data_IF_165985392580
#
_entry.id   IF_165985392580
#
_cell.length_a   1.000
_cell.length_b   1.000
_cell.length_c   1.000
_cell.angle_alpha   90.00
_cell.angle_beta   90.00
_cell.angle_gamma   90.00
#
_symmetry.space_group_name_H-M   'P 1'
#
loop_
_entity.id
_entity.type
_entity.pdbx_description
1 polymer ?
#
# COMPACT_ATOMS: atom_id res chain seq x y z
N UNK A 1 -31.12 2.94 -26.65
CA UNK A 1 -30.31 2.38 -25.92
C UNK A 1 -29.42 2.74 -24.83
N UNK A 2 -30.23 2.53 -23.48
CA UNK A 2 -29.65 3.78 -22.62
C UNK A 2 -28.34 3.08 -22.53
N UNK A 3 -27.18 3.66 -22.13
CA UNK A 3 -25.80 3.32 -21.69
C UNK A 3 -26.02 4.02 -20.30
N UNK A 4 -26.09 3.17 -18.98
CA UNK A 4 -26.06 3.51 -17.78
C UNK A 4 -24.78 2.97 -17.24
N UNK A 5 -24.67 4.30 -17.27
CA UNK A 5 -22.87 4.03 -16.61
C UNK A 5 -23.28 4.00 -14.99
N UNK A 6 -22.71 3.20 -14.41
CA UNK A 6 -23.45 2.27 -13.29
C UNK A 6 -22.39 3.37 -12.57
N UNK A 7 -22.31 5.38 -12.44
CA UNK A 7 -22.22 5.68 -11.29
C UNK A 7 -21.65 5.24 -10.02
N UNK A 8 -20.50 5.11 -9.75
CA UNK A 8 -19.92 3.78 -8.02
C UNK A 8 -20.45 5.15 -7.29
N UNK A 9 -22.06 4.77 -6.66
CA UNK A 9 -22.94 5.15 -5.66
C UNK A 9 -21.78 4.55 -4.21
N UNK A 10 -21.43 5.52 -3.46
CA UNK A 10 -20.32 5.23 -2.11
C UNK A 10 -20.91 4.11 -1.48
N UNK A 11 -21.10 2.79 -1.39
CA UNK A 11 -21.61 1.90 -0.37
C UNK A 11 -20.92 2.05 0.93
N UNK A 12 -21.56 1.86 2.27
CA UNK A 12 -21.02 1.63 3.05
C UNK A 12 -19.51 0.76 3.78
N UNK A 13 -18.89 0.56 4.54
CA UNK A 13 -17.63 0.03 5.03
C UNK A 13 -17.38 -1.26 4.42
N UNK A 14 -18.98 -2.01 5.39
CA UNK A 14 -19.18 -3.42 5.27
C UNK A 14 -19.72 -3.96 4.05
N UNK A 15 -20.49 -3.30 3.18
CA UNK A 15 -20.35 -3.86 1.41
C UNK A 15 -19.40 -3.54 0.46
N UNK A 16 -18.33 -2.87 0.69
CA UNK A 16 -16.95 -2.97 0.11
C UNK A 16 -16.83 -4.16 0.68
N UNK A 17 -16.26 -4.19 2.01
CA UNK A 17 -15.20 -5.04 2.18
C UNK A 17 -16.01 -6.76 1.61
N UNK A 18 -17.08 -6.92 1.97
CA UNK A 18 -18.02 -8.02 1.69
C UNK A 18 -17.50 -7.84 0.03
N UNK A 19 -17.61 -7.07 -0.92
CA UNK A 19 -17.18 -6.67 -2.67
C UNK A 19 -16.19 -7.49 -2.71
N UNK A 20 -14.91 -6.88 -1.87
CA UNK A 20 -13.61 -7.12 -1.88
C UNK A 20 -13.39 -8.76 -1.28
N UNK A 21 -13.86 -9.12 -0.87
CA UNK A 21 -13.59 -10.70 0.05
C UNK A 21 -13.87 -11.54 -1.31
N UNK A 22 -15.19 -10.98 -1.92
CA UNK A 22 -15.54 -11.90 -3.24
C UNK A 22 -14.39 -12.01 -4.06
N UNK A 23 -14.29 -10.25 -4.30
CA UNK A 23 -12.88 -10.29 -5.91
C UNK A 23 -11.85 -11.05 -5.03
N UNK A 24 -11.27 -11.40 -3.96
CA UNK A 24 -10.18 -11.88 -3.38
C UNK A 24 -10.47 -13.49 -3.97
N UNK A 25 -12.05 -13.83 -3.63
CA UNK A 25 -12.30 -15.16 -3.23
C UNK A 25 -11.91 -15.99 -5.33
N UNK A 26 -11.94 -14.83 -6.06
CA UNK A 26 -12.07 -15.32 -7.47
C UNK A 26 -10.25 -15.51 -7.56
N UNK A 27 -9.28 -15.52 -7.03
CA UNK A 27 -7.78 -15.68 -7.23
C UNK A 27 -7.93 -17.08 -6.64
N UNK A 28 -7.50 -18.32 -6.94
CA UNK A 28 -7.25 -19.36 -6.25
C UNK A 28 -6.05 -19.61 -6.58
N UNK A 29 -5.34 -20.66 -5.80
CA UNK A 29 -4.12 -21.80 -5.76
C UNK A 29 -2.75 -21.01 -5.11
N UNK A 30 -3.00 -19.94 -3.77
CA UNK A 30 -2.30 -19.23 -3.48
C UNK A 30 -2.87 -18.79 -1.64
N UNK A 31 -3.46 -19.85 -1.58
CA UNK A 31 -4.18 -19.82 -0.01
C UNK A 31 -2.96 -20.20 1.02
N UNK A 32 -1.60 -20.16 1.03
CA UNK A 32 -0.68 -20.16 1.54
C UNK A 32 -0.59 -18.82 1.65
N UNK A 33 -1.22 -17.21 1.32
CA UNK A 33 -0.62 -16.16 1.50
C UNK A 33 -1.64 -15.31 1.82
N UNK A 34 -2.90 -15.95 1.73
CA UNK A 34 -4.04 -15.95 2.65
C UNK A 34 -4.33 -14.90 4.11
N UNK A 35 -2.78 -14.86 4.64
CA UNK A 35 -3.06 -14.36 6.05
C UNK A 35 -2.25 -12.92 5.31
N UNK A 36 -1.49 -12.93 4.65
CA UNK A 36 -0.70 -11.78 4.03
C UNK A 36 -1.35 -10.61 3.36
N UNK A 37 -2.47 -11.54 2.86
CA UNK A 37 -3.67 -10.85 1.61
C UNK A 37 -4.57 -10.13 2.71
N UNK A 38 -5.39 -10.73 3.73
CA UNK A 38 -6.09 -10.27 4.59
C UNK A 38 -5.77 -9.38 5.65
N UNK A 39 -4.30 -9.26 5.78
CA UNK A 39 -3.98 -8.44 7.20
C UNK A 39 -3.43 -7.08 6.47
N UNK A 40 -3.85 -7.24 5.07
CA UNK A 40 -3.16 -5.57 4.12
C UNK A 40 -4.64 -5.05 3.55
N UNK A 41 -5.87 -5.96 3.38
CA UNK A 41 -7.37 -5.68 2.78
C UNK A 41 -7.57 -3.95 3.43
N UNK A 42 -7.70 -3.95 4.53
CA UNK A 42 -8.64 -2.69 5.20
C UNK A 42 -7.71 -1.25 4.99
N UNK A 43 -6.44 -1.80 5.09
CA UNK A 43 -5.22 -0.45 4.90
C UNK A 43 -5.41 -0.01 3.33
N UNK A 44 -5.43 -1.17 2.48
CA UNK A 44 -5.17 -0.79 0.77
C UNK A 44 -6.55 -0.29 0.27
N UNK A 45 -7.77 -0.72 0.80
CA UNK A 45 -8.84 0.37 0.21
C UNK A 45 -9.32 1.33 1.35
N UNK A 46 -8.31 2.11 2.42
CA UNK A 46 -9.01 3.02 2.85
C UNK A 46 -7.77 4.45 1.74
N UNK A 47 -6.54 3.52 1.66
CA UNK A 47 -5.82 4.40 0.94
C UNK A 47 -6.85 4.59 -0.32
N UNK A 48 -7.02 3.54 -1.14
CA UNK A 48 -7.46 4.12 -2.42
C UNK A 48 -8.84 4.96 -2.65
N UNK A 49 -9.62 4.46 -1.23
CA UNK A 49 -10.97 5.29 -1.37
C UNK A 49 -10.95 6.53 -0.95
N UNK A 50 -10.05 7.06 -0.06
CA UNK A 50 -10.63 8.17 0.47
C UNK A 50 -9.25 9.14 0.54
N UNK A 51 -7.48 8.18 0.17
CA UNK A 51 -6.48 9.16 0.50
C UNK A 51 -5.91 9.30 -0.64
N UNK A 52 -5.37 8.14 -1.44
CA UNK A 52 -5.05 8.40 -2.86
C UNK A 52 -5.32 9.36 -3.62
N UNK A 53 -4.55 10.26 -4.77
CA UNK A 53 -4.86 11.37 -5.86
C UNK A 53 -4.77 10.36 -6.77
N UNK A 54 -5.79 9.52 -7.39
CA UNK A 54 -4.97 8.43 -8.87
C UNK A 54 -6.52 7.74 -8.80
N UNK A 55 -6.91 7.75 -10.05
CA UNK A 55 -7.94 7.05 -10.44
C UNK A 55 -7.02 6.21 -12.12
N UNK A 56 -7.48 5.02 -12.64
CA UNK A 56 -7.62 4.55 -14.16
C UNK A 56 -7.39 5.59 -15.20
N UNK A 57 -7.96 6.55 -15.16
CA UNK A 57 -7.79 7.88 -15.63
C UNK A 57 -6.73 8.96 -15.56
N UNK A 58 -6.62 9.21 -13.98
CA UNK A 58 -5.43 9.86 -13.92
C UNK A 58 -4.12 9.38 -13.91
N UNK A 59 -3.77 8.33 -14.00
CA UNK A 59 -2.86 7.37 -13.66
C UNK A 59 -1.96 7.50 -14.60
N UNK A 60 -2.04 8.60 -15.77
CA UNK A 60 -0.77 9.31 -16.31
C UNK A 60 -0.39 10.58 -16.14
N UNK A 61 -1.34 11.46 -15.17
CA UNK A 61 -1.27 12.66 -15.01
C UNK A 61 0.36 12.85 -13.62
N UNK A 62 1.47 13.78 -14.13
CA UNK A 62 2.33 14.07 -13.43
C UNK A 62 2.07 13.92 -12.14
N UNK A 63 1.14 14.85 -11.66
CA UNK A 63 0.31 15.49 -10.39
C UNK A 63 -0.08 14.29 -9.39
N UNK A 64 -0.59 13.40 -9.96
CA UNK A 64 -1.02 12.20 -9.13
C UNK A 64 -0.32 11.92 -8.18
N UNK A 65 -0.74 10.92 -7.01
CA UNK A 65 -0.40 10.35 -5.93
C UNK A 65 0.42 8.72 -6.88
N UNK A 66 1.76 8.73 -6.21
CA UNK A 66 2.50 7.02 -6.53
C UNK A 66 1.78 6.57 -5.63
N UNK A 67 1.93 5.08 -5.85
CA UNK A 67 1.79 4.27 -4.61
C UNK A 67 2.20 3.05 -4.80
N UNK A 68 3.53 2.65 -4.09
CA UNK A 68 4.15 0.97 -3.97
C UNK A 68 3.72 0.34 -2.85
N UNK A 69 3.44 -0.61 -3.34
CA UNK A 69 3.33 -2.35 -2.69
C UNK A 69 4.79 -2.78 -2.71
N UNK A 70 5.09 -2.62 -1.52
CA UNK A 70 6.57 -3.19 -1.30
C UNK A 70 6.69 -4.70 -0.78
N UNK A 71 5.16 -4.81 0.40
CA UNK A 71 5.01 -6.56 0.17
C UNK A 71 4.56 -6.88 -0.57
N UNK A 72 5.03 -7.30 -1.33
CA UNK A 72 4.25 -7.77 -2.90
C UNK A 72 4.15 -9.38 -2.77
N UNK A 73 3.95 -10.25 -1.96
CA UNK A 73 3.81 -11.67 -1.60
C UNK A 73 1.89 -11.27 -1.07
N UNK A 74 1.56 -12.19 -1.95
CA UNK A 74 -0.15 -12.08 -1.63
C UNK A 74 -0.62 -11.10 -2.25
N UNK A 75 -0.73 -10.87 -3.47
CA UNK A 75 -0.86 -9.69 -3.74
C UNK A 75 -2.75 -9.62 -4.45
N UNK A 76 -3.22 -10.55 -3.77
CA UNK A 76 -4.62 -10.97 -3.57
C UNK A 76 -5.48 -9.70 -3.29
N UNK A 77 -5.11 -8.59 -2.80
CA UNK A 77 -6.15 -7.89 -1.68
C UNK A 77 -5.56 -6.52 -2.77
N UNK A 78 -4.89 -6.37 -2.94
CA UNK A 78 -3.96 -5.47 -4.13
C UNK A 78 -4.62 -5.24 -6.04
N UNK A 79 -4.94 -7.09 -5.75
CA UNK A 79 -5.65 -7.12 -7.02
C UNK A 79 -7.27 -6.89 -6.98
N UNK A 80 -7.79 -7.40 -5.51
CA UNK A 80 -9.01 -6.73 -5.57
C UNK A 80 -8.99 -5.23 -5.43
N UNK A 81 -8.26 -4.68 -4.81
CA UNK A 81 -8.18 -3.05 -4.58
C UNK A 81 -8.70 -2.49 -6.09
N UNK A 82 -7.51 -3.02 -7.05
CA UNK A 82 -7.72 -2.48 -8.01
C UNK A 82 -8.62 -2.15 -9.04
N UNK A 83 -9.13 -4.18 -9.31
CA UNK A 83 -10.28 -3.97 -9.75
C UNK A 83 -11.43 -3.41 -9.38
N UNK A 84 -11.79 -3.39 -7.85
CA UNK A 84 -12.98 -2.40 -7.47
C UNK A 84 -12.71 -1.25 -7.79
N UNK A 85 -11.66 -0.30 -7.83
CA UNK A 85 -11.57 0.66 -8.56
C UNK A 85 -11.11 1.11 -9.84
N UNK A 86 -11.28 0.20 -10.97
CA UNK A 86 -11.19 0.05 -12.24
C UNK A 86 -9.91 -0.03 -12.88
N UNK A 87 -8.97 0.11 -12.07
CA UNK A 87 -7.87 -0.21 -13.09
C UNK A 87 -7.58 -1.52 -13.56
N UNK A 88 -8.50 -2.51 -12.76
CA UNK A 88 -8.60 -4.28 -13.73
C UNK A 88 -9.82 -4.62 -13.81
N UNK A 89 -9.79 -4.90 -15.03
CA UNK A 89 -11.15 -5.74 -15.08
C UNK A 89 -11.23 -6.78 -14.66
N UNK A 90 -12.46 -7.69 -13.42
CA UNK A 90 -12.34 -8.71 -12.78
C UNK A 90 -12.23 -9.88 -13.19
N UNK A 91 -13.06 -9.81 -14.51
CA UNK A 91 -12.40 -11.34 -15.79
C UNK A 91 -11.17 -11.71 -15.31
N UNK A 92 -9.87 -11.19 -15.49
CA UNK A 92 -8.91 -11.32 -14.96
C UNK A 92 -8.43 -11.92 -13.48
N UNK A 93 -9.07 -11.58 -12.86
CA UNK A 93 -8.82 -12.38 -11.47
C UNK A 93 -9.12 -13.76 -11.25
N UNK A 94 -9.70 -14.39 -11.91
CA UNK A 94 -9.49 -16.01 -12.32
C UNK A 94 -8.70 -16.44 -12.83
N UNK A 95 -8.00 -15.87 -13.61
CA UNK A 95 -6.67 -16.36 -14.18
C UNK A 95 -5.46 -16.17 -13.20
N UNK A 96 -5.60 -15.64 -12.18
CA UNK A 96 -3.97 -15.58 -11.21
C UNK A 96 -3.52 -16.68 -11.48
N UNK A 97 -2.43 -16.38 -11.20
CA UNK A 97 -1.13 -17.24 -11.27
C UNK A 97 -0.93 -18.38 -12.42
N UNK A 98 -2.11 -18.38 -13.22
CA UNK A 98 -1.76 -18.77 -15.00
C UNK A 98 -0.70 -18.03 -15.72
N UNK A 99 -0.04 -19.26 -16.19
CA UNK A 99 0.82 -18.91 -17.10
C UNK A 99 0.96 -17.69 -18.32
N UNK A 100 -0.45 -17.21 -18.70
CA UNK A 100 0.03 -16.14 -19.88
C UNK A 100 -0.88 -14.67 -18.81
N UNK A 101 -1.32 -15.12 -18.02
CA UNK A 101 -1.86 -14.33 -16.46
C UNK A 101 -0.70 -12.87 -16.47
N UNK A 102 -1.51 -11.57 -16.57
CA UNK A 102 -0.85 -10.71 -15.98
C UNK A 102 -0.85 -10.31 -14.82
N UNK A 103 -1.69 -11.54 -13.79
CA UNK A 103 -1.87 -11.32 -12.39
C UNK A 103 -0.60 -12.54 -11.59
N UNK A 104 0.87 -12.01 -11.35
CA UNK A 104 1.38 -12.98 -11.07
C UNK A 104 1.22 -13.41 -9.28
N UNK A 105 1.80 -14.13 -8.81
CA UNK A 105 2.16 -13.92 -7.26
C UNK A 105 2.93 -13.01 -6.76
N UNK A 106 3.09 -12.02 -7.75
CA UNK A 106 4.03 -10.80 -7.08
C UNK A 106 3.60 -9.82 -8.24
N UNK A 107 3.46 -8.66 -8.13
CA UNK A 107 3.12 -7.05 -8.77
C UNK A 107 4.28 -6.88 -9.86
N UNK A 108 3.54 -7.19 -11.25
CA UNK A 108 4.41 -6.41 -12.20
C UNK A 108 3.97 -5.35 -13.13
N UNK A 109 4.92 -4.32 -12.62
CA UNK A 109 4.83 -2.88 -13.05
C UNK A 109 4.17 -3.31 -14.97
N UNK A 110 4.94 -3.55 -15.37
CA UNK A 110 4.55 -3.64 -16.58
C UNK A 110 3.72 -4.36 -17.29
N UNK A 111 3.10 -5.68 -16.31
CA UNK A 111 1.79 -6.09 -16.37
C UNK A 111 0.75 -5.71 -16.14
N UNK A 112 1.01 -5.47 -15.13
CA UNK A 112 -0.61 -4.94 -14.31
C UNK A 112 -0.98 -3.27 -14.43
N UNK A 113 -1.98 -3.20 -14.83
CA UNK A 113 -2.11 -1.81 -14.48
C UNK A 113 -2.44 -0.98 -13.29
N UNK A 114 -2.12 0.33 -12.91
CA UNK A 114 -2.36 0.81 -11.40
C UNK A 114 -0.96 0.37 -10.93
N UNK A 115 -0.42 -0.39 -10.83
CA UNK A 115 1.55 -1.26 -10.16
C UNK A 115 2.31 0.08 -10.39
N UNK A 116 2.89 0.73 -9.61
CA UNK A 116 3.90 1.25 -9.95
C UNK A 116 5.45 0.89 -9.92
N UNK A 117 5.21 -0.58 -9.28
CA UNK A 117 6.52 -1.08 -9.48
C UNK A 117 6.65 -2.75 -8.85
N UNK A 118 7.40 -3.15 -9.75
CA UNK A 118 7.47 -4.65 -9.93
C UNK A 118 8.04 -4.73 -8.41
N UNK A 119 7.43 -5.91 -7.60
CA UNK A 119 7.43 -6.23 -6.33
C UNK A 119 8.12 -7.63 -5.80
N UNK A 120 7.97 -8.11 -4.65
CA UNK A 120 8.44 -9.14 -3.84
C UNK A 120 9.53 -9.66 -3.38
N UNK A 121 10.42 -8.97 -3.86
CA UNK A 121 11.85 -8.94 -2.65
C UNK A 121 11.87 -7.87 -2.11
N UNK A 122 11.30 -8.01 -0.67
CA UNK A 122 11.32 -7.40 0.68
C UNK A 122 12.29 -6.57 0.85
N UNK A 123 11.88 -5.46 1.38
CA UNK A 123 12.86 -4.01 1.71
C UNK A 123 13.14 -3.50 1.14
N UNK A 124 12.74 -3.77 -0.41
CA UNK A 124 13.45 -2.77 -2.04
C UNK A 124 12.36 -1.16 -2.38
N UNK A 125 11.06 -1.40 -1.55
CA UNK A 125 9.94 -0.32 -1.44
C UNK A 125 10.27 0.61 -1.02
N UNK A 126 10.66 1.19 0.17
CA UNK A 126 11.25 1.96 0.48
C UNK A 126 12.18 2.71 0.71
N UNK A 127 13.30 2.19 -0.08
CA UNK A 127 14.24 2.99 -0.74
C UNK A 127 13.79 3.39 -2.28
N UNK A 128 13.16 2.73 -3.15
CA UNK A 128 11.99 2.90 -4.32
C UNK A 128 11.42 4.40 -3.82
N UNK A 129 10.55 4.40 -3.03
CA UNK A 129 9.65 5.42 -2.47
C UNK A 129 10.21 6.67 -2.13
N UNK A 130 11.93 6.41 -1.88
CA UNK A 130 12.95 7.64 -1.37
C UNK A 130 13.52 8.45 -2.61
N UNK A 131 13.83 7.26 -3.73
CA UNK A 131 14.37 7.81 -5.20
C UNK A 131 13.28 8.42 -5.43
N UNK A 132 12.16 7.92 -5.80
CA UNK A 132 10.47 8.50 -6.19
C UNK A 132 10.36 9.76 -6.09
N UNK A 133 10.51 10.30 -4.58
CA UNK A 133 10.24 11.95 -4.17
C UNK A 133 11.50 12.20 -4.13
N UNK A 134 12.62 12.02 -4.14
CA UNK A 134 13.63 12.88 -4.86
C UNK A 134 13.66 13.36 -6.53
N UNK A 135 13.31 12.16 -7.20
CA UNK A 135 12.58 12.04 -8.63
C UNK A 135 11.90 13.20 -9.17
N UNK A 136 10.68 13.18 -8.26
CA UNK A 136 9.40 14.11 -8.79
C UNK A 136 9.72 15.76 -7.99
N UNK A 137 11.00 15.72 -7.10
CA UNK A 137 11.18 16.81 -6.62
C UNK A 137 12.44 17.68 -7.60
N UNK A 138 13.20 16.60 -7.97
CA UNK A 138 14.13 17.12 -9.67
C UNK A 138 13.18 17.67 -11.16
N UNK A 139 12.28 17.27 -10.47
CA UNK A 139 11.45 17.38 -12.14
C UNK A 139 10.49 18.95 -11.55
N UNK A 140 11.09 19.58 -10.34
CA UNK A 140 9.69 20.61 -9.80
C UNK A 140 8.00 20.04 -9.24
N UNK A 141 8.04 18.88 -8.75
CA UNK A 141 6.98 18.03 -9.02
C UNK A 141 6.76 18.39 -7.52
N UNK A 142 6.65 19.05 -6.38
CA UNK A 142 6.40 18.96 -4.77
C UNK A 142 5.02 18.83 -4.38
N UNK A 143 4.22 18.71 -4.84
CA UNK A 143 2.38 18.10 -3.86
C UNK A 143 2.23 16.73 -4.52
N UNK A 144 2.83 16.19 -5.05
CA UNK A 144 2.71 14.45 -5.46
C UNK A 144 3.27 14.00 -4.24
N UNK A 145 2.69 12.99 -3.22
CA UNK A 145 2.68 12.04 -2.88
C UNK A 145 2.76 10.99 -2.79
N UNK A 146 3.48 10.30 -2.15
CA UNK A 146 4.29 9.23 -2.81
C UNK A 146 4.34 8.25 -1.43
N UNK A 147 3.55 7.26 -1.34
CA UNK A 147 2.91 6.58 -0.26
C UNK A 147 3.52 4.92 -0.59
N UNK A 148 4.50 4.10 0.37
CA UNK A 148 4.94 3.14 0.30
C UNK A 148 4.24 1.95 1.36
N UNK A 149 3.43 0.84 0.99
CA UNK A 149 3.18 -0.14 1.93
C UNK A 149 4.34 -1.53 2.20
N UNK A 150 4.30 -1.18 3.76
CA UNK A 150 5.56 -2.38 4.25
C UNK A 150 5.01 -3.43 4.95
N UNK A 151 5.50 -4.72 5.10
CA UNK A 151 5.54 -5.41 6.47
C UNK A 151 6.07 -5.16 7.09
N UNK A 152 5.44 -5.50 8.43
CA UNK A 152 6.48 -5.12 9.44
C UNK A 152 8.05 -5.68 9.52
N UNK A 153 8.08 -7.45 8.92
CA UNK A 153 9.41 -8.00 9.05
C UNK A 153 9.84 -7.29 7.33
N UNK A 154 9.65 -6.36 6.56
CA UNK A 154 10.28 -5.99 5.85
C UNK A 154 11.70 -5.15 6.36
N UNK A 155 11.27 -4.68 7.87
CA UNK A 155 12.12 -3.59 8.42
C UNK A 155 13.48 -4.18 8.92
N UNK A 156 13.08 -5.72 9.02
CA UNK A 156 14.59 -6.45 9.20
C UNK A 156 15.63 -6.10 8.13
N UNK A 157 15.23 -6.08 6.68
CA UNK A 157 15.46 -5.83 5.72
C UNK A 157 16.88 -4.58 5.41
N UNK A 158 18.32 -4.93 5.48
CA UNK A 158 18.69 -3.36 5.58
C UNK A 158 18.92 -2.25 5.25
N UNK A 159 18.29 -2.53 3.63
CA UNK A 159 18.04 -1.38 2.81
C UNK A 159 17.07 -0.48 3.53
N UNK A 160 16.07 -1.11 3.97
CA UNK A 160 15.04 -0.53 4.70
C UNK A 160 15.45 0.71 5.65
N UNK A 161 16.18 -0.21 6.49
CA UNK A 161 17.15 0.98 7.72
C UNK A 161 18.07 2.25 7.10
N UNK A 162 18.09 1.75 5.96
CA UNK A 162 19.38 2.68 5.06
C UNK A 162 18.22 4.16 4.63
N UNK A 163 17.48 3.38 4.40
CA UNK A 163 16.15 4.72 3.62
C UNK A 163 15.23 5.11 4.71
N UNK A 164 15.35 4.23 5.91
CA UNK A 164 14.51 5.62 7.45
C UNK A 164 15.26 6.38 7.89
N UNK A 165 16.85 5.87 7.50
CA UNK A 165 18.02 6.98 8.17
C UNK A 165 18.33 7.75 7.47
N UNK A 166 17.79 8.12 6.17
CA UNK A 166 17.98 9.27 5.26
C UNK A 166 16.58 9.89 5.17
N UNK A 167 15.69 9.14 5.08
CA UNK A 167 14.32 10.70 4.74
C UNK A 167 13.88 11.48 5.49
N UNK A 168 14.42 10.68 7.01
CA UNK A 168 13.73 11.75 7.61
C UNK A 168 14.93 13.10 7.99
N UNK A 169 16.47 12.88 8.36
CA UNK A 169 16.99 14.18 8.10
C UNK A 169 16.86 14.83 6.28
N UNK A 170 16.61 13.95 5.69
CA UNK A 170 16.43 15.05 4.26
C UNK A 170 15.02 16.01 4.24
N UNK A 171 14.33 15.19 5.14
CA UNK A 171 12.90 16.24 5.16
C UNK A 171 12.41 16.05 3.95
N UNK A 172 11.83 14.51 3.95
CA UNK A 172 11.11 13.80 2.62
C UNK A 172 9.76 14.22 2.75
N UNK A 173 8.86 15.29 2.99
CA UNK A 173 7.41 15.66 3.40
C UNK A 173 6.47 15.10 2.75
N UNK A 174 7.16 14.94 1.46
CA UNK A 174 6.05 13.80 0.43
C UNK A 174 6.07 12.09 0.48
N UNK A 175 7.28 12.14 1.40
CA UNK A 175 7.19 10.56 1.62
C UNK A 175 6.21 9.84 2.90
N UNK A 176 5.30 9.31 2.43
CA UNK A 176 4.64 8.53 3.35
C UNK A 176 4.53 6.74 3.90
N UNK A 177 4.70 6.45 4.69
CA UNK A 177 4.85 5.05 4.50
C UNK A 177 3.56 4.32 5.33
N UNK A 178 2.93 3.38 5.58
CA UNK A 178 1.94 2.53 5.94
C UNK A 178 2.55 0.57 5.76
N UNK A 179 2.91 0.97 7.26
CA UNK A 179 3.13 -0.13 7.88
C UNK A 179 2.39 -1.08 8.28
N UNK A 180 1.95 -2.31 7.97
CA UNK A 180 1.39 -3.59 8.26
C UNK A 180 1.60 -4.41 9.39
N UNK A 181 1.46 -3.84 10.59
CA UNK A 181 2.35 -4.79 12.28
C UNK A 181 1.74 -5.35 12.79
N UNK A 182 1.70 -6.78 12.10
CA UNK A 182 1.04 -8.48 12.45
C UNK A 182 1.69 -9.28 13.32
N UNK A 183 3.23 -8.76 13.70
CA UNK A 183 4.09 -9.26 14.75
C UNK A 183 4.96 -10.50 13.95
N UNK A 184 5.16 -10.12 12.72
CA UNK A 184 6.02 -10.84 12.28
C UNK A 184 7.53 -10.83 11.79
N UNK A 185 7.96 -9.32 12.51
CA UNK A 185 9.24 -9.14 12.66
C UNK A 185 10.07 -9.85 13.58
N UNK A 186 11.30 -10.16 13.02
CA UNK A 186 12.72 -11.24 13.62
C UNK A 186 12.96 -10.27 15.06
N UNK A 187 12.96 -8.97 14.91
CA UNK A 187 14.05 -8.02 15.71
C UNK A 187 13.51 -7.05 15.61
N UNK A 188 12.15 -7.35 16.63
CA UNK A 188 11.67 -6.08 17.61
C UNK A 188 12.16 -5.77 18.65
N UNK A 189 12.48 -4.00 18.66
CA UNK A 189 12.86 -3.13 19.01
C UNK A 189 12.00 -2.68 20.47
N UNK A 190 12.88 -2.47 21.71
CA UNK A 190 11.75 -1.75 22.76
C UNK A 190 11.02 -0.18 21.99
N UNK A 191 9.87 0.12 22.58
CA UNK A 191 9.74 1.22 22.04
C UNK A 191 8.36 0.93 20.57
N UNK A 192 8.97 0.04 19.86
CA UNK A 192 7.88 -0.32 18.56
C UNK A 192 8.47 0.23 17.70
N UNK A 193 7.52 -0.12 16.92
CA UNK A 193 7.81 0.45 14.96
C UNK A 193 7.83 1.77 15.41
N UNK A 194 6.98 2.39 15.35
CA UNK A 194 6.65 3.81 15.61
C UNK A 194 7.58 4.81 16.28
N UNK A 195 8.59 4.17 17.57
CA UNK A 195 9.23 4.86 18.10
C UNK A 195 11.00 4.69 17.02
N UNK A 196 10.77 3.87 16.41
CA UNK A 196 12.07 3.45 15.64
C UNK A 196 12.24 4.24 14.45
N UNK A 197 10.47 4.75 14.17
CA UNK A 197 10.58 6.04 12.96
C UNK A 197 10.94 7.50 13.33
N UNK A 198 10.20 7.79 14.39
CA UNK A 198 10.54 9.01 15.50
C UNK A 198 11.59 8.94 15.64
N UNK A 199 12.60 8.23 16.42
CA UNK A 199 14.42 8.31 16.28
C UNK A 199 15.17 8.83 14.93
N UNK A 200 14.53 7.95 14.10
CA UNK A 200 15.52 8.95 12.68
C UNK A 200 14.47 10.15 11.98
N UNK A 201 13.68 10.86 13.00
CA UNK A 201 13.44 12.17 12.36
C UNK A 201 11.79 12.22 12.14
N UNK A 202 10.90 11.07 11.83
CA UNK A 202 9.74 10.91 11.13
C UNK A 202 8.65 11.27 12.04
N UNK A 203 7.62 11.59 11.21
CA UNK A 203 6.07 12.03 12.09
C UNK A 203 5.35 10.46 12.55
N UNK A 204 5.08 9.61 13.60
CA UNK A 204 4.89 8.64 13.41
C UNK A 204 3.02 8.09 14.32
N UNK A 205 2.45 7.62 14.06
CA UNK A 205 1.44 7.14 14.02
C UNK A 205 0.64 5.36 14.21
N UNK A 206 0.53 5.67 15.13
CA UNK A 206 -0.09 3.87 15.30
C UNK A 206 -1.44 3.55 15.75
N UNK A 207 -2.38 3.08 14.93
CA UNK A 207 -3.62 2.75 14.61
C UNK A 207 -3.80 1.30 14.82
N UNK A 208 -5.48 1.25 15.14
CA UNK A 208 -6.05 -0.17 14.55
C UNK A 208 -6.25 -0.21 13.28
N UNK A 209 -5.65 -1.37 12.29
CA UNK A 209 -5.99 -1.26 10.99
C UNK A 209 -7.22 -2.07 10.60
N UNK A 210 -8.09 -2.28 11.59
CA UNK A 210 -9.31 -2.68 11.30
C UNK A 210 -10.66 -1.25 10.86
N UNK A 211 -9.84 -0.29 12.15
CA UNK A 211 -10.72 0.87 11.89
C UNK A 211 -10.39 1.99 10.59
N UNK A 212 -11.13 1.79 9.72
CA UNK A 212 -11.30 2.89 8.51
C UNK A 212 -11.01 4.40 8.67
N UNK A 213 -11.66 4.44 9.82
CA UNK A 213 -11.90 6.17 10.85
C UNK A 213 -10.65 6.53 10.58
N UNK A 214 -9.86 5.26 11.91
CA UNK A 214 -8.46 6.39 12.43
C UNK A 214 -7.15 5.54 11.18
N UNK A 215 -7.38 4.55 10.49
CA UNK A 215 -6.70 4.74 9.72
C UNK A 215 -6.79 6.03 8.33
N UNK A 216 -7.83 6.31 8.20
CA UNK A 216 -7.69 7.59 7.11
C UNK A 216 -7.21 9.08 8.12
N UNK A 217 -7.79 8.72 9.31
CA UNK A 217 -7.17 10.11 10.08
C UNK A 217 -5.69 9.98 10.50
N UNK A 218 -4.93 8.81 10.64
CA UNK A 218 -3.89 8.94 10.67
C UNK A 218 -2.99 9.62 8.99
N UNK A 219 -3.31 8.71 8.39
CA UNK A 219 -3.24 8.94 7.00
C UNK A 219 -3.11 10.33 6.23
N UNK A 220 -4.18 11.18 6.93
CA UNK A 220 -4.22 12.50 6.75
C UNK A 220 -4.17 13.93 7.29
N UNK A 221 -3.11 13.18 8.84
CA UNK A 221 -2.81 14.32 10.07
C UNK A 221 -1.38 14.47 8.80
N UNK A 222 -1.04 16.02 9.45
CA UNK A 222 -0.22 17.08 9.04
C UNK A 222 1.17 16.92 9.76
N UNK A 223 2.03 16.57 9.10
CA UNK A 223 3.73 16.33 9.40
C UNK A 223 4.90 17.32 8.56
N UNK A 224 4.17 18.98 8.76
CA UNK A 224 5.24 19.37 7.93
C UNK A 224 6.68 19.35 8.18
N UNK A 225 7.55 19.46 7.32
CA UNK A 225 9.24 19.25 7.30
C UNK A 225 9.61 17.78 7.34
N UNK A 226 8.77 16.80 7.55
CA UNK A 226 9.01 15.16 7.63
C UNK A 226 8.63 14.45 7.14
N UNK A 227 9.02 13.09 6.85
CA UNK A 227 8.70 11.71 6.43
C UNK A 227 7.01 11.35 7.44
N UNK A 228 6.43 10.44 6.80
CA UNK A 228 4.80 10.25 8.20
C UNK A 228 5.00 8.79 7.72
N UNK A 229 4.78 8.22 9.00
CA UNK A 229 4.73 6.70 9.35
C UNK A 229 3.55 5.97 10.02
N UNK A 230 2.89 5.44 8.84
CA UNK A 230 1.32 5.01 9.72
C UNK A 230 1.39 3.39 10.08
N UNK A 231 1.78 2.96 11.39
CA UNK A 231 1.39 1.82 11.87
C UNK A 231 -0.11 1.02 11.84
N UNK A 232 0.00 0.37 10.92
CA UNK A 232 -1.53 -0.02 11.20
C UNK A 232 -1.29 -1.96 11.84
N UNK A 233 -2.14 -1.72 13.56
CA UNK A 233 -1.86 -3.35 14.02
C UNK A 233 -2.62 -3.90 13.38
N UNK A 234 -2.41 -4.98 13.03
CA UNK A 234 -3.51 -5.94 12.89
C UNK A 234 -3.42 -7.45 13.65
N UNK A 235 -4.46 -8.82 13.33
CA UNK A 235 -3.63 -9.50 14.29
C UNK A 235 -2.91 -10.13 13.77
N UNK A 236 -2.44 -10.79 14.71
CA UNK A 236 -0.41 -11.32 14.49
C UNK A 236 -0.95 -12.64 13.58
N UNK A 237 0.01 -13.15 12.54
CA UNK A 237 0.28 -14.15 11.48
C UNK A 237 0.40 -15.28 12.19
N UNK A 238 0.40 -15.61 13.39
CA UNK A 238 0.19 -17.22 13.84
C UNK A 238 -1.15 -17.22 15.30
N UNK A 239 -2.20 -16.45 15.03
CA UNK A 239 -2.87 -15.97 16.30
C UNK A 239 -3.86 -17.40 16.06
#
# INVERSE_FOLDING_TARGET
MTNTADTLTPRGPRTDLARLTRLMGLMTGDEKHSPAATSTLDALWVLYDRVLRVTPETFGDPDRDRFLLSKGHGPMAYYAVLSAKGFLPEELLSGFGSYDSPLGHHPDRTLVPGAEIGSGSLGHGLPLAVGTVLGLRAQGLTDPRVWVLIGDAELDEGSNHEALAYAGPAGLEQLHTLVIDNGSATYGRPGGIAARFEAAGWSAETVDGRDHDALHAACTAAHPGRPHVVVARVEPKHA
#
